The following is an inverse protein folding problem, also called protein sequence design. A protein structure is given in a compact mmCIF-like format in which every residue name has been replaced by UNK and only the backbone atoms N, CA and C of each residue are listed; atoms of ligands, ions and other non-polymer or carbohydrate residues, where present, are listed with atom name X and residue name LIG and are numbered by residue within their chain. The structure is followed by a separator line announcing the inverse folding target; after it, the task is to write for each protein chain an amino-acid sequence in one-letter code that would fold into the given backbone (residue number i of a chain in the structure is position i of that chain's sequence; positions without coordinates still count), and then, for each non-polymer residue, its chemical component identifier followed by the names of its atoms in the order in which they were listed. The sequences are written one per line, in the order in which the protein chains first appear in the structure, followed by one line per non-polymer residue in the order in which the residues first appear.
data_IF_098931011250
#
_entry.id   IF_098931011250
#
_cell.length_a   1.000
_cell.length_b   1.000
_cell.length_c   1.000
_cell.angle_alpha   90.00
_cell.angle_beta   90.00
_cell.angle_gamma   90.00
#
_symmetry.space_group_name_H-M   'P 1'
#
loop_
_entity.id
_entity.type
_entity.pdbx_description
1 polymer ?
#
# COMPACT_ATOMS: atom_id res chain seq x y z
N UNK A 1 18.79 -15.70 51.51
CA UNK A 1 18.92 -14.34 50.88
C UNK A 1 19.08 -14.78 49.50
N UNK A 2 19.37 -15.90 49.09
CA UNK A 2 19.42 -15.65 47.21
C UNK A 2 17.92 -15.49 46.98
N UNK A 3 16.98 -16.35 46.94
CA UNK A 3 15.29 -16.11 46.99
C UNK A 3 15.50 -14.34 46.83
N UNK A 4 15.41 -13.51 48.27
CA UNK A 4 15.45 -12.53 48.02
C UNK A 4 16.20 -11.31 47.22
N UNK A 5 17.15 -11.75 46.29
CA UNK A 5 18.17 -11.32 45.65
C UNK A 5 17.50 -11.33 44.19
N UNK A 6 16.71 -12.84 43.93
CA UNK A 6 16.58 -12.94 42.81
C UNK A 6 14.59 -12.03 42.27
N UNK A 7 14.34 -11.86 43.25
CA UNK A 7 13.21 -11.11 43.87
C UNK A 7 13.28 -9.76 43.19
N UNK A 8 14.31 -8.89 44.37
CA UNK A 8 14.64 -8.03 43.39
C UNK A 8 15.16 -7.49 42.22
N UNK A 9 16.14 -8.30 41.62
CA UNK A 9 16.81 -8.36 40.00
C UNK A 9 15.00 -8.58 39.43
N UNK A 10 14.39 -9.16 39.08
CA UNK A 10 13.05 -9.43 39.02
C UNK A 10 11.88 -7.69 38.60
N UNK A 11 11.90 -7.44 39.82
CA UNK A 11 11.62 -6.07 40.33
C UNK A 11 11.97 -4.87 39.51
N UNK A 12 13.59 -4.87 39.91
CA UNK A 12 14.50 -4.00 38.83
C UNK A 12 14.03 -3.97 37.46
N UNK A 13 13.76 -5.25 37.11
CA UNK A 13 13.94 -5.17 35.20
C UNK A 13 12.70 -4.94 34.80
N UNK A 14 11.34 -5.29 35.93
CA UNK A 14 10.07 -4.55 35.12
C UNK A 14 9.68 -3.60 35.48
N UNK A 15 10.76 -2.64 36.26
CA UNK A 15 10.32 -0.90 36.74
C UNK A 15 11.41 -0.37 35.42
N UNK A 16 12.32 -1.18 34.98
CA UNK A 16 13.32 -0.63 34.07
C UNK A 16 12.73 -0.36 32.42
N UNK A 17 11.79 -1.36 32.07
CA UNK A 17 10.34 -1.96 30.66
C UNK A 17 9.48 -0.26 31.03
N UNK A 18 9.10 -0.19 32.03
CA UNK A 18 8.24 0.96 32.30
C UNK A 18 8.83 2.23 31.98
N UNK A 19 9.97 2.36 32.65
CA UNK A 19 10.87 3.66 32.48
C UNK A 19 10.79 3.87 30.88
N UNK A 20 11.35 3.18 29.65
CA UNK A 20 11.89 2.92 28.56
C UNK A 20 10.07 3.20 27.40
N UNK A 21 9.41 2.97 28.41
CA UNK A 21 7.59 3.30 27.61
C UNK A 21 7.36 4.81 27.66
N UNK A 22 7.88 5.28 28.67
CA UNK A 22 7.87 7.26 29.39
C UNK A 22 8.52 8.07 28.44
N UNK A 23 9.71 7.76 27.65
CA UNK A 23 10.24 8.47 27.33
C UNK A 23 9.82 9.68 26.46
N UNK A 24 8.75 9.07 25.51
CA UNK A 24 8.27 9.62 24.21
C UNK A 24 6.94 10.03 24.64
N UNK A 25 6.60 9.95 25.49
CA UNK A 25 5.36 10.14 25.87
C UNK A 25 4.84 11.96 25.66
N UNK A 26 5.82 12.84 26.52
CA UNK A 26 5.47 14.24 26.71
C UNK A 26 5.32 14.56 25.47
N UNK A 27 6.51 14.29 24.25
CA UNK A 27 6.73 14.87 22.95
C UNK A 27 5.58 14.89 22.03
N UNK A 28 4.78 12.96 21.86
CA UNK A 28 3.76 13.18 21.49
C UNK A 28 2.57 13.35 21.73
N UNK A 29 2.77 13.53 23.03
CA UNK A 29 1.36 14.05 23.38
C UNK A 29 1.11 15.59 23.26
N UNK A 30 2.53 16.51 23.18
CA UNK A 30 2.51 17.95 22.46
C UNK A 30 2.06 17.89 20.41
N UNK A 31 2.81 17.09 20.05
CA UNK A 31 2.15 16.75 18.61
C UNK A 31 1.32 16.06 18.38
N UNK A 32 0.08 15.67 18.82
CA UNK A 32 -1.02 15.13 19.50
C UNK A 32 -1.94 16.58 19.50
N UNK A 33 -1.29 17.00 20.17
CA UNK A 33 -2.29 18.61 20.66
C UNK A 33 -2.15 19.77 19.47
N UNK A 34 -0.86 19.78 18.60
CA UNK A 34 -0.60 20.62 17.52
C UNK A 34 -1.35 20.09 16.56
N UNK A 35 -1.53 18.70 16.30
CA UNK A 35 -2.06 18.11 15.26
C UNK A 35 -3.64 18.53 15.26
N UNK A 36 -3.79 18.17 16.39
CA UNK A 36 -5.49 18.72 16.49
C UNK A 36 -6.64 20.11 16.58
N UNK A 37 -5.37 20.86 16.34
CA UNK A 37 -5.28 22.30 16.20
C UNK A 37 -5.31 22.83 14.63
N UNK A 38 -4.97 21.20 14.04
CA UNK A 38 -4.36 21.68 12.53
C UNK A 38 -2.37 22.29 12.02
N UNK A 39 -1.59 22.43 13.00
CA UNK A 39 -0.65 22.88 13.39
C UNK A 39 0.10 21.31 12.76
N UNK A 40 0.04 21.39 11.55
CA UNK A 40 0.97 19.73 11.10
C UNK A 40 2.31 19.99 11.16
N UNK A 41 2.72 21.32 10.75
CA UNK A 41 4.23 21.82 11.21
C UNK A 41 4.70 21.28 12.28
N UNK A 42 4.11 21.95 13.63
CA UNK A 42 4.39 21.81 14.78
C UNK A 42 4.08 20.32 15.15
N UNK A 43 3.28 19.64 15.11
CA UNK A 43 3.13 18.42 15.19
C UNK A 43 4.37 17.83 14.30
N UNK A 44 4.31 18.02 13.08
CA UNK A 44 5.99 17.07 13.00
C UNK A 44 7.33 17.54 14.13
N UNK A 45 7.15 18.34 13.96
CA UNK A 45 8.38 19.00 14.88
C UNK A 45 8.38 18.07 16.55
N UNK A 46 7.48 17.63 16.80
CA UNK A 46 6.97 16.97 17.73
C UNK A 46 7.43 15.79 18.28
N UNK A 47 6.52 14.55 17.09
CA UNK A 47 6.53 13.33 16.79
C UNK A 47 8.11 13.51 16.50
N UNK A 48 9.03 13.91 15.38
CA UNK A 48 10.38 13.95 15.31
C UNK A 48 11.24 13.62 16.51
N UNK A 49 10.78 14.78 17.36
CA UNK A 49 11.98 14.71 18.81
C UNK A 49 11.10 13.71 19.43
N UNK A 50 9.94 12.85 19.64
CA UNK A 50 9.88 11.54 20.49
C UNK A 50 10.69 11.06 20.01
N UNK A 51 11.25 10.62 18.11
CA UNK A 51 11.25 9.59 17.86
C UNK A 51 13.01 9.55 18.09
N UNK A 52 13.27 10.53 17.93
CA UNK A 52 14.80 11.18 18.23
C UNK A 52 15.35 10.18 20.08
N UNK A 53 14.33 10.33 20.73
CA UNK A 53 14.71 9.38 22.32
C UNK A 53 13.93 8.02 22.10
N UNK A 54 12.80 7.53 21.00
CA UNK A 54 12.82 6.04 20.38
C UNK A 54 12.05 6.13 19.06
N UNK A 55 13.22 5.74 18.51
CA UNK A 55 13.46 5.47 16.95
C UNK A 55 11.87 4.46 16.59
N UNK A 56 11.73 3.69 17.63
CA UNK A 56 10.52 2.44 17.09
C UNK A 56 9.18 3.11 18.15
N UNK A 57 9.09 3.88 19.10
CA UNK A 57 7.73 4.33 19.41
C UNK A 57 6.65 4.01 18.39
N UNK A 58 6.10 3.48 18.47
CA UNK A 58 4.45 2.90 17.82
C UNK A 58 3.71 4.35 17.41
N UNK A 59 3.60 4.72 18.70
CA UNK A 59 2.83 5.99 18.44
C UNK A 59 3.43 7.30 17.89
N UNK A 60 4.48 7.44 18.28
CA UNK A 60 5.32 8.88 17.52
C UNK A 60 5.01 8.37 15.80
N UNK A 61 5.69 6.92 15.59
CA UNK A 61 5.66 6.92 13.84
C UNK A 61 4.38 6.72 13.78
N UNK A 62 3.11 6.33 14.05
CA UNK A 62 2.14 6.35 13.46
C UNK A 62 1.70 7.56 13.45
N UNK A 63 1.55 8.60 14.31
CA UNK A 63 0.90 10.07 14.38
C UNK A 63 1.73 10.74 13.49
N UNK A 64 2.93 10.29 13.46
CA UNK A 64 3.65 11.26 12.43
C UNK A 64 3.61 10.63 11.12
N UNK A 65 3.07 9.35 11.00
CA UNK A 65 2.90 9.08 9.27
C UNK A 65 0.91 10.01 9.11
N UNK A 66 0.52 9.85 10.00
CA UNK A 66 -0.72 10.28 10.05
C UNK A 66 -0.71 11.73 9.47
N UNK A 67 0.40 12.51 10.64
CA UNK A 67 0.37 14.00 10.22
C UNK A 67 1.24 14.20 8.37
N UNK A 68 1.86 13.63 7.89
CA UNK A 68 2.42 13.63 6.96
C UNK A 68 1.61 13.55 5.77
N UNK A 69 0.56 12.41 6.28
CA UNK A 69 -0.39 12.25 5.52
C UNK A 69 -1.65 13.36 5.19
N UNK A 70 -2.02 14.38 6.57
CA UNK A 70 -2.22 15.32 6.04
C UNK A 70 -1.67 16.77 5.59
N UNK A 71 -0.67 16.54 5.94
CA UNK A 71 0.55 17.64 5.04
C UNK A 71 0.40 17.42 3.31
N UNK A 72 0.02 16.16 3.06
CA UNK A 72 -0.03 15.73 1.63
C UNK A 72 1.14 15.08 1.06
N UNK A 73 1.79 14.38 2.09
CA UNK A 73 3.41 13.99 1.44
C UNK A 73 3.21 12.94 2.08
N UNK A 74 2.92 11.75 1.05
CA UNK A 74 2.53 10.44 0.78
C UNK A 74 3.79 9.22 1.00
N UNK A 75 4.60 10.19 0.34
CA UNK A 75 6.17 9.13 0.20
C UNK A 75 6.90 9.30 1.90
N UNK A 76 6.90 10.41 2.21
CA UNK A 76 7.52 10.41 3.73
C UNK A 76 6.19 9.73 4.50
N UNK A 77 5.07 9.98 4.68
CA UNK A 77 3.75 9.21 5.42
C UNK A 77 4.38 7.49 4.85
N UNK A 78 4.73 6.81 3.95
CA UNK A 78 4.92 5.44 3.41
C UNK A 78 6.20 4.85 4.56
N UNK A 79 7.38 5.75 4.24
CA UNK A 79 8.37 5.46 4.65
C UNK A 79 8.56 5.26 6.71
N UNK A 80 7.64 6.51 7.06
CA UNK A 80 7.72 6.13 8.27
C UNK A 80 7.32 4.94 8.67
N UNK A 81 5.94 4.57 7.95
CA UNK A 81 4.87 3.48 8.55
C UNK A 81 6.27 2.06 8.49
N UNK A 82 6.85 2.08 7.15
CA UNK A 82 7.59 1.17 6.70
C UNK A 82 8.72 0.84 7.66
N UNK A 83 9.32 1.65 8.56
CA UNK A 83 9.77 1.56 9.85
C UNK A 83 9.81 0.80 11.02
N UNK A 84 8.00 0.55 11.02
CA UNK A 84 7.07 0.11 12.06
C UNK A 84 6.77 -1.40 11.26
N UNK A 85 6.66 -1.57 10.37
CA UNK A 85 6.17 -2.56 8.89
C UNK A 85 6.55 -4.23 10.10
N UNK A 86 7.35 -4.00 10.57
CA UNK A 86 7.49 -5.82 11.26
C UNK A 86 6.85 -5.44 12.92
N UNK A 87 6.67 -4.56 13.51
CA UNK A 87 6.66 -4.39 14.99
C UNK A 87 4.69 -4.41 15.25
N UNK A 88 4.28 -3.27 14.35
CA UNK A 88 3.14 -3.08 14.21
C UNK A 88 1.97 -3.72 14.52
N UNK A 89 1.93 -5.09 13.47
CA UNK A 89 1.08 -5.85 12.98
C UNK A 89 0.82 -6.74 14.86
N UNK A 90 1.33 -6.95 15.51
CA UNK A 90 1.53 -7.43 16.65
C UNK A 90 1.20 -6.33 18.02
N UNK A 91 1.49 -5.07 17.40
CA UNK A 91 0.58 -4.24 19.07
C UNK A 91 -0.45 -3.86 18.61
N UNK A 92 -0.91 -2.74 20.27
CA UNK A 92 -2.09 -2.59 19.83
C UNK A 92 -2.97 -1.49 19.00
N UNK A 93 -1.60 -1.12 18.56
CA UNK A 93 -1.88 0.37 17.33
C UNK A 93 -1.72 -0.46 16.04
N UNK A 94 -1.91 -1.64 15.84
CA UNK A 94 -2.25 -2.72 14.37
C UNK A 94 -3.42 -2.19 13.74
N UNK A 95 -4.33 -2.02 13.87
CA UNK A 95 -5.51 -1.35 13.39
C UNK A 95 -5.49 0.05 12.40
N UNK A 96 -4.63 0.75 13.55
CA UNK A 96 -4.53 2.28 13.32
C UNK A 96 -3.16 2.24 11.93
N UNK A 97 -2.63 1.03 11.94
CA UNK A 97 -1.20 1.03 11.13
C UNK A 97 -1.91 0.79 10.09
N UNK A 98 -2.62 -0.43 9.97
CA UNK A 98 -2.86 -0.70 8.57
C UNK A 98 -4.30 -0.09 8.11
N UNK A 99 -4.67 0.95 8.39
CA UNK A 99 -5.55 1.81 8.41
C UNK A 99 -4.90 3.22 7.83
N UNK A 100 -3.75 3.29 8.31
CA UNK A 100 -2.71 4.72 7.50
C UNK A 100 -2.25 4.22 6.56
N UNK A 101 -1.57 2.52 6.68
CA UNK A 101 -0.66 1.91 5.61
C UNK A 101 -2.18 2.01 4.28
N UNK A 102 -3.22 1.36 4.37
CA UNK A 102 -4.22 1.78 3.32
C UNK A 102 -4.60 3.10 2.49
N UNK A 103 -4.57 4.32 3.53
CA UNK A 103 -4.82 5.51 2.73
C UNK A 103 -3.72 5.79 2.00
N UNK A 104 -2.52 5.38 2.56
CA UNK A 104 -1.45 6.07 2.03
C UNK A 104 -1.34 5.23 0.39
N UNK A 105 -1.60 4.12 0.67
CA UNK A 105 -1.94 3.24 -0.44
C UNK A 105 -2.94 3.71 -1.40
N UNK A 106 -3.90 4.16 -1.49
CA UNK A 106 -5.30 4.47 -1.67
C UNK A 106 -4.63 6.15 -2.41
N UNK A 107 -3.77 6.99 -2.09
CA UNK A 107 -3.46 8.15 -2.98
C UNK A 107 -2.13 7.71 -3.61
N UNK A 108 -1.75 6.83 -3.69
CA UNK A 108 -0.71 6.45 -4.39
C UNK A 108 -1.39 5.43 -5.40
N UNK A 109 -2.76 5.25 -5.44
CA UNK A 109 -3.59 4.54 -6.32
C UNK A 109 -2.56 3.00 -6.34
N UNK A 110 -2.24 2.41 -5.56
CA UNK A 110 -1.78 1.44 -5.10
C UNK A 110 -3.36 -0.08 -4.45
N UNK A 111 -4.40 0.39 -5.61
CA UNK A 111 -4.82 -0.28 -4.99
C UNK A 111 -4.96 -1.71 -4.38
N UNK A 112 -4.56 -2.78 -4.76
CA UNK A 112 -4.24 -4.13 -4.17
C UNK A 112 -3.90 -3.80 -2.71
N UNK A 113 -2.55 -2.49 -2.54
CA UNK A 113 -1.73 -2.76 -1.36
C UNK A 113 -3.14 -2.06 -0.56
N UNK A 114 -3.78 -1.19 -1.20
CA UNK A 114 -4.96 -0.40 -0.34
C UNK A 114 -6.04 -1.45 0.23
N UNK A 115 -6.54 -2.64 -0.56
CA UNK A 115 -7.15 -3.26 -0.53
C UNK A 115 -6.64 -4.59 0.76
N UNK A 116 -5.46 -5.00 0.75
CA UNK A 116 -5.23 -5.97 1.50
C UNK A 116 -4.74 -5.10 2.97
N UNK A 117 -4.61 -3.77 2.73
CA UNK A 117 -3.87 -3.31 4.47
C UNK A 117 -5.62 -2.99 4.62
N UNK A 118 -6.31 -2.50 4.49
CA UNK A 118 -7.85 -2.23 5.03
C UNK A 118 -8.35 -2.78 5.50
N UNK A 119 -8.62 -4.35 4.88
CA UNK A 119 -8.75 -5.76 4.67
C UNK A 119 -8.22 -5.84 6.71
N UNK A 120 -6.55 -5.69 7.08
CA UNK A 120 -6.13 -6.45 7.84
C UNK A 120 -6.61 -5.16 8.86
N UNK A 121 -6.86 -4.05 8.59
CA UNK A 121 -7.38 -3.13 10.02
C UNK A 121 -8.84 -3.46 10.25
N UNK A 122 -9.79 -3.56 9.60
CA UNK A 122 -10.98 -4.12 9.26
C UNK A 122 -10.91 -5.28 10.17
N UNK A 123 -10.30 -6.42 9.78
CA UNK A 123 -10.32 -7.59 10.82
C UNK A 123 -10.19 -7.47 12.24
N UNK A 124 -9.66 -6.38 12.92
CA UNK A 124 -8.76 -5.60 14.13
C UNK A 124 -9.83 -4.77 15.00
N UNK A 125 -10.42 -3.78 14.04
CA UNK A 125 -11.16 -2.98 14.14
C UNK A 125 -12.95 -3.23 13.61
N UNK A 126 -13.66 -3.89 13.33
CA UNK A 126 -14.68 -4.26 12.26
C UNK A 126 -15.46 -3.17 12.78
N UNK A 127 -15.60 -2.24 13.83
CA UNK A 127 -16.41 -1.10 14.18
C UNK A 127 -16.11 -0.01 13.18
N UNK A 128 -14.79 0.87 12.77
CA UNK A 128 -14.35 0.97 11.47
C UNK A 128 -14.80 1.36 10.52
N UNK A 129 -15.70 2.78 10.63
CA UNK A 129 -16.65 2.92 9.52
C UNK A 129 -15.45 3.89 8.29
N UNK A 130 -15.18 5.01 8.87
CA UNK A 130 -13.73 5.28 7.57
C UNK A 130 -12.91 3.97 7.18
N UNK A 131 -12.52 2.97 7.89
CA UNK A 131 -12.11 1.93 6.82
C UNK A 131 -12.53 1.41 5.84
N UNK A 132 -13.91 0.95 6.78
CA UNK A 132 -15.03 0.68 5.68
C UNK A 132 -15.62 1.48 4.35
N UNK A 133 -15.56 2.17 4.68
CA UNK A 133 -16.08 3.26 3.42
C UNK A 133 -14.49 3.06 2.25
N UNK A 134 -13.77 3.34 2.69
CA UNK A 134 -11.95 3.02 1.97
C UNK A 134 -12.15 1.70 1.47
N UNK A 135 -12.41 0.61 1.91
CA UNK A 135 -12.00 -0.45 1.94
C UNK A 135 -12.98 -0.58 0.43
N UNK A 136 -14.15 -0.39 0.62
CA UNK A 136 -15.30 -0.75 -0.21
C UNK A 136 -14.40 0.55 -2.01
N UNK A 137 -14.03 1.74 -1.21
CA UNK A 137 -13.78 2.36 -2.57
C UNK A 137 -12.80 1.61 -3.17
N UNK A 138 -11.41 1.50 -2.18
CA UNK A 138 -10.25 0.81 -2.95
C UNK A 138 -10.50 -0.34 -3.64
N UNK A 139 -11.36 -1.43 -3.26
CA UNK A 139 -11.71 -2.17 -3.64
C UNK A 139 -12.85 -2.15 -5.23
N UNK A 140 -13.64 -1.57 -5.33
CA UNK A 140 -13.84 -0.80 -6.54
C UNK A 140 -13.53 -0.61 -7.84
N UNK A 141 -12.31 0.38 -6.65
CA UNK A 141 -10.68 0.70 -8.13
C UNK A 141 -10.10 0.47 -8.89
N UNK A 142 -10.24 -1.39 -7.64
CA UNK A 142 -9.22 -2.14 -8.35
C UNK A 142 -9.92 -3.18 -9.65
N UNK A 143 -11.06 -3.49 -9.09
CA UNK A 143 -12.26 -4.22 -9.99
C UNK A 143 -12.15 -3.48 -11.63
N UNK A 144 -12.22 -1.94 -11.56
CA UNK A 144 -12.07 -0.71 -12.58
C UNK A 144 -11.25 -1.29 -13.06
N UNK A 145 -9.48 -1.24 -12.51
CA UNK A 145 -8.56 -1.67 -13.02
C UNK A 145 -8.25 -2.76 -13.79
N UNK A 146 -8.88 -3.44 -13.10
CA UNK A 146 -8.96 -5.00 -13.76
C UNK A 146 -9.61 -5.27 -15.26
N UNK A 147 -10.53 -4.52 -15.19
CA UNK A 147 -11.71 -4.45 -16.28
C UNK A 147 -10.95 -3.83 -17.58
N UNK A 148 -10.42 -2.94 -17.20
CA UNK A 148 -9.71 -2.13 -17.96
C UNK A 148 -8.42 -3.19 -18.67
N UNK A 149 -7.57 -3.05 -17.93
CA UNK A 149 -6.88 -4.42 -17.92
C UNK A 149 -6.94 -5.72 -19.35
N UNK A 150 -8.44 -6.37 -18.65
CA UNK A 150 -8.51 -7.28 -19.61
C UNK A 150 -9.31 -6.62 -20.38
N UNK A 151 -9.90 -5.76 -20.64
CA UNK A 151 -10.37 -5.17 -22.10
C UNK A 151 -9.22 -4.51 -22.90
N UNK A 152 -8.07 -4.07 -22.77
CA UNK A 152 -7.08 -4.21 -23.44
C UNK A 152 -6.27 -4.97 -23.93
N UNK A 153 -6.14 -6.08 -23.06
CA UNK A 153 -5.49 -7.81 -23.87
C UNK A 153 -6.00 -8.11 -24.86
N UNK A 154 -7.83 -8.09 -24.85
CA UNK A 154 -8.97 -8.58 -25.81
C UNK A 154 -8.63 -7.55 -26.96
N UNK A 155 -8.31 -6.70 -26.84
CA UNK A 155 -8.18 -5.64 -28.19
C UNK A 155 -6.98 -5.70 -29.08
N UNK A 156 -5.72 -5.97 -28.46
CA UNK A 156 -4.76 -6.60 -28.60
C UNK A 156 -4.56 -8.16 -29.58
N UNK A 157 -5.52 -8.75 -28.82
CA UNK A 157 -5.47 -10.57 -29.44
C UNK A 157 -6.43 -10.08 -30.38
N UNK A 158 -7.15 -9.13 -30.68
CA UNK A 158 -8.23 -8.55 -32.25
C UNK A 158 -7.21 -8.45 -33.27
N UNK A 159 -6.45 -7.46 -33.05
CA UNK A 159 -5.91 -6.78 -33.49
C UNK A 159 -4.72 -8.14 -34.79
N UNK A 160 -3.92 -8.95 -33.66
CA UNK A 160 -2.97 -9.73 -34.15
C UNK A 160 -3.83 -10.69 -34.74
N UNK A 161 -4.90 -11.16 -34.62
CA UNK A 161 -6.14 -12.11 -35.25
C UNK A 161 -6.27 -11.72 -36.45
N UNK A 162 -6.51 -10.11 -36.44
CA UNK A 162 -6.84 -9.68 -37.97
C UNK A 162 -5.64 -9.77 -39.07
N UNK A 163 -4.55 -8.94 -38.28
CA UNK A 163 -3.45 -9.30 -38.94
C UNK A 163 -2.88 -10.47 -39.52
N UNK A 164 -2.90 -11.40 -39.13
CA UNK A 164 -2.36 -12.81 -39.43
C UNK A 164 -3.30 -13.65 -40.66
N UNK A 165 -4.56 -13.31 -40.40
CA UNK A 165 -5.57 -13.32 -41.55
C UNK A 165 -5.77 -12.81 -42.72
N UNK A 166 -4.80 -11.44 -42.49
CA UNK A 166 -4.80 -10.68 -44.19
C UNK A 166 -3.58 -11.43 -44.72
N UNK A 167 -2.65 -11.46 -44.10
CA UNK A 167 -1.31 -11.88 -44.42
C UNK A 167 -1.70 -13.46 -44.79
N UNK A 168 -2.45 -14.44 -44.57
CA UNK A 168 -2.72 -15.63 -45.27
C UNK A 168 -3.77 -15.59 -46.56
N UNK A 169 -4.29 -14.40 -46.43
CA UNK A 169 -5.49 -14.32 -47.58
C UNK A 169 -4.60 -13.69 -48.94
N UNK A 170 -3.79 -13.05 -48.63
CA UNK A 170 -2.67 -12.29 -49.68
C UNK A 170 -1.71 -13.26 -50.28
N UNK A 171 -1.08 -14.39 -49.42
CA UNK A 171 -0.58 -15.74 -49.74
C UNK A 171 -1.38 -16.67 -50.90
N UNK A 172 -2.90 -16.44 -50.43
CA UNK A 172 -3.51 -17.25 -51.07
C UNK A 172 -4.31 -17.06 -52.71
N UNK A 173 -4.15 -15.50 -52.45
CA UNK A 173 -4.33 -14.42 -53.73
C UNK A 173 -3.36 -14.80 -55.12
N UNK A 174 -2.12 -14.86 -54.24
CA UNK A 174 -0.53 -14.81 -55.38
C UNK A 174 -0.70 -15.92 -55.54
N UNK A 175 -1.35 -17.07 -55.10
CA UNK A 175 -0.74 -18.87 -55.77
C UNK A 175 -1.74 -19.08 -56.54
N UNK A 176 -2.75 -18.11 -56.60
CA UNK A 176 -4.07 -18.58 -57.39
C UNK A 176 -3.60 -18.14 -58.60
N UNK A 177 -3.05 -16.58 -58.90
CA UNK A 177 -2.77 -16.31 -59.44
C UNK A 177 -1.52 -16.65 -60.82
N UNK A 178 -0.52 -17.31 -59.82
CA UNK A 178 0.51 -17.74 -60.75
C UNK A 178 -0.37 -19.12 -61.65
N UNK A 179 -0.93 -19.69 -60.87
CA UNK A 179 -1.19 -21.21 -62.03
C UNK A 179 -2.26 -20.79 -62.99
N UNK A 180 -2.61 -19.62 -62.91
CA UNK A 180 -3.64 -19.13 -64.15
C UNK A 180 -2.49 -18.65 -65.44
N UNK A 181 -1.78 -17.86 -64.89
CA UNK A 181 -0.63 -17.41 -65.90
C UNK A 181 0.27 -19.10 -66.38
N UNK A 182 0.83 -20.14 -65.88
CA UNK A 182 0.97 -21.03 -66.09
C UNK A 182 0.47 -21.52 -67.31
N UNK A 183 -1.37 -21.64 -66.99
CA UNK A 183 -2.38 -22.55 -67.85
C UNK A 183 -2.24 -21.82 -69.59
N UNK A 184 -2.92 -20.61 -69.09
CA UNK A 184 -2.75 -19.72 -70.33
C UNK A 184 -1.10 -19.63 -71.60
N UNK A 185 -0.16 -19.91 -70.91
CA UNK A 185 1.10 -20.76 -71.86
C UNK A 185 1.31 -21.45 -72.11
N UNK A 186 0.43 -22.71 -71.80
CA UNK A 186 0.22 -24.19 -72.89
C UNK A 186 -0.90 -24.05 -73.89
N UNK A 187 -1.90 -23.13 -73.78
CA UNK A 187 -2.69 -22.99 -75.21
C UNK A 187 -2.50 -22.15 -76.09
N UNK A 188 -1.42 -21.93 -76.50
CA UNK A 188 -0.74 -20.53 -77.25
C UNK A 188 0.56 -21.49 -78.29
N UNK A 189 0.86 -22.69 -78.63
CA UNK A 189 1.80 -23.35 -78.85
C UNK A 189 1.35 -24.64 -79.80
#
# INVERSE_FOLDING_TARGET
MKRILYILILISAVSAVEASAQIDRREVRKGNREFKKENYREADIEYRKALVKDSLSMAANYNLANNLFRQNDMEQSAKVLDRIKEVAPTSEYAADYYYNAGDVAIAKRDWQAAVDALKQSLLRNPGDLDAKENYIYAKKMLENQQQQQQNQNNDQNQDQNQDQNQDQNQDQNQDQNQDQDQDNKKNND
#
